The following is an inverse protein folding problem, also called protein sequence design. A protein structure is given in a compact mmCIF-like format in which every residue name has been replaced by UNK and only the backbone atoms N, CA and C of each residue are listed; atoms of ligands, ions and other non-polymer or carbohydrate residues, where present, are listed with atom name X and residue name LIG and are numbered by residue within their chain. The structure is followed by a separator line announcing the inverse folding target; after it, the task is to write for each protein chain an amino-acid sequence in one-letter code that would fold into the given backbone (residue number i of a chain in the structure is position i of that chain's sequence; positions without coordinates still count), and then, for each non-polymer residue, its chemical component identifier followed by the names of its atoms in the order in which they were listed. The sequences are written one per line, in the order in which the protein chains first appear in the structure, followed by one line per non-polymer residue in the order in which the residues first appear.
data_IF_711323460924
#
_entry.id   IF_711323460924
#
_cell.length_a   1.000
_cell.length_b   1.000
_cell.length_c   1.000
_cell.angle_alpha   90.00
_cell.angle_beta   90.00
_cell.angle_gamma   90.00
#
_symmetry.space_group_name_H-M   'P 1'
#
loop_
_entity.id
_entity.type
_entity.pdbx_description
1 polymer ?
#
# COMPACT_ATOMS: atom_id res chain seq x y z
N UNK A 1 -6.99 -5.14 10.29
CA UNK A 1 -6.52 -4.04 9.12
C UNK A 1 -5.64 -3.34 9.83
N UNK A 2 -4.81 -2.50 8.64
CA UNK A 2 -3.97 -1.62 9.48
C UNK A 2 -4.82 -0.03 9.40
N UNK A 3 -4.82 0.38 10.63
CA UNK A 3 -5.03 1.71 10.90
C UNK A 3 -4.34 2.45 12.34
N UNK A 4 -4.25 4.04 12.03
CA UNK A 4 -3.68 4.43 13.32
C UNK A 4 -4.20 4.02 14.18
N UNK A 5 -4.05 4.34 15.51
CA UNK A 5 -4.30 3.74 16.84
C UNK A 5 -4.67 5.29 17.17
N UNK A 6 -4.17 6.17 17.05
CA UNK A 6 -4.63 7.85 17.56
C UNK A 6 -4.27 8.80 16.22
N UNK A 7 -5.21 9.95 15.85
CA UNK A 7 -4.64 10.66 15.23
C UNK A 7 -4.31 11.96 15.55
N UNK A 8 -4.01 13.21 15.53
CA UNK A 8 -3.38 14.35 16.02
C UNK A 8 -5.33 15.05 14.87
N UNK A 9 -5.71 14.66 13.78
CA UNK A 9 -6.93 15.38 13.54
C UNK A 9 -7.69 13.72 12.54
N UNK A 10 -8.73 13.86 12.98
CA UNK A 10 -9.69 12.89 12.82
C UNK A 10 -9.88 12.74 10.86
N UNK A 11 -10.06 13.87 10.50
CA UNK A 11 -10.33 14.55 9.19
C UNK A 11 -9.15 14.91 8.47
N UNK A 12 -9.11 14.69 7.29
CA UNK A 12 -8.02 15.35 6.15
C UNK A 12 -8.51 15.78 4.91
N UNK A 13 -7.62 16.53 4.82
CA UNK A 13 -7.80 17.23 3.25
C UNK A 13 -7.57 15.94 2.10
N UNK A 14 -8.45 15.83 0.70
CA UNK A 14 -8.11 15.30 0.00
C UNK A 14 -6.54 15.02 -0.78
N UNK A 15 -6.63 16.30 -1.33
CA UNK A 15 -4.89 16.68 -1.83
C UNK A 15 -4.86 15.75 -3.07
N UNK A 16 -3.38 15.88 -3.53
CA UNK A 16 -3.35 15.79 -4.50
C UNK A 16 -1.99 15.04 -4.60
N UNK A 17 -1.46 13.92 -4.62
CA UNK A 17 0.20 12.76 -4.88
C UNK A 17 1.15 13.87 -5.24
N UNK A 18 1.82 14.24 -5.16
CA UNK A 18 2.62 15.39 -6.21
C UNK A 18 4.05 14.83 -6.19
N UNK A 19 4.92 14.78 -6.78
CA UNK A 19 6.54 14.39 -7.06
C UNK A 19 6.57 12.60 -6.87
N UNK A 20 8.03 12.40 -6.26
CA UNK A 20 8.42 11.10 -6.49
C UNK A 20 8.99 10.95 -5.12
N UNK A 21 8.86 9.74 -4.84
CA UNK A 21 9.29 9.00 -3.06
C UNK A 21 10.20 9.87 -3.25
N UNK A 22 11.08 9.81 -2.21
CA UNK A 22 12.65 10.23 -1.57
C UNK A 22 13.12 9.43 -0.37
N UNK A 23 11.93 8.28 0.17
CA UNK A 23 12.31 7.75 1.90
C UNK A 23 11.35 6.60 1.17
N UNK A 24 11.99 5.35 1.41
CA UNK A 24 11.52 3.98 0.90
C UNK A 24 11.92 3.64 -0.17
N UNK A 25 12.71 4.15 -1.39
CA UNK A 25 12.56 3.89 -2.20
C UNK A 25 13.77 3.03 -3.05
N UNK A 26 14.31 2.07 -1.84
CA UNK A 26 15.55 1.28 -2.12
C UNK A 26 15.01 0.09 -0.89
N UNK A 27 15.02 -1.39 -0.94
CA UNK A 27 15.01 -2.59 -0.08
C UNK A 27 16.16 -2.40 0.97
N UNK A 28 15.41 -2.75 2.14
CA UNK A 28 15.95 -2.25 3.53
C UNK A 28 15.79 -4.03 3.85
N UNK A 29 14.85 -4.71 3.81
CA UNK A 29 14.83 -5.83 5.15
C UNK A 29 14.91 -6.90 3.76
N UNK A 30 14.61 -7.18 2.74
CA UNK A 30 14.36 -8.32 2.01
C UNK A 30 15.34 -7.92 0.84
N UNK A 31 15.47 -9.19 0.16
CA UNK A 31 15.94 -9.47 -1.27
C UNK A 31 15.09 -9.14 -2.28
N UNK A 32 13.83 -8.97 -2.39
CA UNK A 32 12.80 -8.87 -3.70
C UNK A 32 12.04 -7.23 -2.94
N UNK A 33 11.26 -6.87 -4.17
CA UNK A 33 10.44 -5.90 -3.53
C UNK A 33 9.07 -5.18 -5.17
N UNK A 34 8.35 -5.14 -4.40
CA UNK A 34 7.03 -4.47 -4.93
C UNK A 34 7.41 -2.73 -4.84
N UNK A 35 7.65 -2.00 -6.10
CA UNK A 35 7.92 -0.88 -6.32
C UNK A 35 6.62 -0.30 -6.95
N UNK A 36 6.43 1.33 -6.41
CA UNK A 36 4.97 2.19 -7.30
C UNK A 36 6.03 2.73 -8.20
N UNK A 37 4.86 2.34 -9.65
CA UNK A 37 5.77 3.37 -10.64
C UNK A 37 4.67 4.26 -10.85
N UNK A 38 3.81 4.52 -10.35
CA UNK A 38 2.76 5.82 -10.12
C UNK A 38 2.09 6.05 -8.90
N UNK A 39 1.34 8.19 -8.81
CA UNK A 39 1.54 7.60 -7.75
C UNK A 39 -0.23 6.99 -7.82
N UNK A 40 -1.01 6.87 -6.04
CA UNK A 40 -2.53 6.57 -6.10
C UNK A 40 -2.48 6.41 -4.51
N UNK A 41 -3.63 6.30 -4.05
CA UNK A 41 -3.82 5.86 -2.53
C UNK A 41 -4.54 4.61 -2.57
N UNK A 42 -3.88 4.03 -1.91
CA UNK A 42 -4.20 2.47 -1.66
C UNK A 42 -4.67 2.26 0.30
N UNK A 43 -5.59 1.60 0.07
CA UNK A 43 -6.48 1.31 0.81
C UNK A 43 -5.88 0.69 1.85
N UNK A 44 -6.24 0.12 3.32
CA UNK A 44 -5.96 -0.81 4.20
C UNK A 44 -6.69 -2.24 3.36
N UNK A 45 -7.78 -2.11 3.01
CA UNK A 45 -7.79 -3.22 2.08
C UNK A 45 -7.29 -3.24 1.14
N UNK A 46 -6.91 -3.01 0.41
CA UNK A 46 -5.83 -3.17 -0.49
C UNK A 46 -4.78 -3.79 -0.16
N UNK A 47 -4.07 -3.16 0.71
CA UNK A 47 -3.06 -3.66 1.10
C UNK A 47 -3.03 -4.99 2.06
N UNK A 48 -4.47 -5.13 2.69
CA UNK A 48 -4.29 -6.78 3.12
C UNK A 48 -4.73 -7.77 2.05
N UNK A 49 -5.67 -7.45 0.86
CA UNK A 49 -5.52 -8.46 0.01
C UNK A 49 -4.08 -8.61 -0.68
N UNK A 50 -3.52 -7.46 -0.69
CA UNK A 50 -2.01 -8.00 -1.69
C UNK A 50 -1.22 -8.68 -0.58
N UNK A 51 -1.39 -8.31 0.81
CA UNK A 51 -0.89 -9.23 1.39
C UNK A 51 -1.30 -10.79 1.67
N UNK A 52 -2.61 -10.89 1.77
CA UNK A 52 -2.90 -12.15 1.74
C UNK A 52 -2.91 -13.42 0.41
N UNK A 53 -2.68 -12.35 -0.66
CA UNK A 53 -2.13 -13.33 -2.01
C UNK A 53 -0.78 -13.70 -1.66
N UNK A 54 0.07 -12.79 -1.73
CA UNK A 54 1.53 -12.92 -1.37
C UNK A 54 1.51 -14.01 -0.40
N UNK A 55 0.46 -14.28 1.10
CA UNK A 55 0.87 -14.91 1.70
C UNK A 55 0.36 -16.48 1.41
N UNK A 56 -0.37 -16.31 0.99
CA UNK A 56 -1.08 -17.57 0.11
C UNK A 56 -0.61 -18.25 -0.77
N UNK A 57 -0.04 -17.13 -1.80
CA UNK A 57 0.80 -18.33 -2.95
C UNK A 57 2.05 -18.56 -2.54
N UNK A 58 2.55 -18.01 -1.15
CA UNK A 58 4.25 -18.92 -0.92
C UNK A 58 3.74 -20.09 0.24
N UNK A 59 2.47 -20.24 0.78
CA UNK A 59 2.32 -21.12 1.86
C UNK A 59 2.87 -20.81 2.66
N UNK A 60 2.98 -19.57 3.67
CA UNK A 60 3.73 -19.51 4.74
C UNK A 60 5.21 -19.22 4.55
N UNK A 61 5.63 -19.63 3.29
CA UNK A 61 7.09 -19.26 3.34
C UNK A 61 7.83 -18.11 3.35
N UNK A 62 8.96 -18.09 3.43
CA UNK A 62 9.75 -16.78 3.62
C UNK A 62 9.17 -15.61 4.76
N UNK A 63 9.72 -14.83 4.35
CA UNK A 63 9.54 -13.38 4.87
C UNK A 63 9.10 -12.22 4.37
N UNK A 64 7.70 -11.64 4.76
CA UNK A 64 7.07 -10.58 4.12
C UNK A 64 7.05 -9.45 5.13
N UNK A 65 7.49 -8.12 4.80
CA UNK A 65 7.42 -6.88 4.93
C UNK A 65 6.33 -5.85 4.35
N UNK A 66 5.50 -5.38 4.80
CA UNK A 66 4.49 -4.12 4.24
C UNK A 66 5.90 -2.30 4.61
N UNK A 67 6.16 -1.94 3.48
CA UNK A 67 6.72 -0.71 4.30
C UNK A 67 5.73 0.56 3.60
N UNK A 68 4.35 -0.07 4.03
CA UNK A 68 3.11 0.82 3.34
C UNK A 68 2.55 1.40 4.27
N UNK A 69 1.84 2.64 5.37
CA UNK A 69 1.18 2.47 6.34
C UNK A 69 -0.11 3.09 5.63
N UNK A 70 -1.44 2.97 6.16
CA UNK A 70 -2.55 3.59 5.66
C UNK A 70 -2.67 4.58 6.69
N UNK A 71 -2.41 5.92 6.81
CA UNK A 71 -2.40 7.15 7.97
C UNK A 71 -3.37 8.06 7.12
N UNK A 72 -3.89 8.33 5.94
CA UNK A 72 -4.31 9.32 5.63
C UNK A 72 -5.96 8.70 5.50
N UNK A 73 -7.34 9.20 6.96
CA UNK A 73 -8.38 9.23 6.76
C UNK A 73 -9.44 9.66 5.79
N UNK A 74 -10.31 9.01 4.82
CA UNK A 74 -11.27 9.03 4.17
C UNK A 74 -12.33 9.12 4.50
N UNK A 75 -12.89 10.52 4.08
CA UNK A 75 -14.65 10.92 4.36
C UNK A 75 -15.43 10.79 3.32
N UNK A 76 -16.68 9.55 3.54
CA UNK A 76 -17.31 9.84 2.73
C UNK A 76 -19.20 10.26 3.33
N UNK A 77 -19.95 10.53 2.60
CA UNK A 77 -21.12 11.32 3.01
C UNK A 77 -21.80 10.10 2.54
N UNK A 78 -23.19 9.80 3.05
CA UNK A 78 -24.09 8.58 2.66
C UNK A 78 -24.57 8.83 1.21
N UNK A 79 -25.35 8.44 0.42
CA UNK A 79 -25.33 8.83 -0.92
C UNK A 79 -27.14 9.42 -0.23
N UNK A 80 -27.51 9.39 0.46
CA UNK A 80 -29.11 10.32 0.86
C UNK A 80 -28.68 11.33 1.97
N UNK A 81 -27.62 11.54 2.32
CA UNK A 81 -27.25 13.03 2.68
C UNK A 81 -26.71 14.05 1.95
N UNK A 82 -27.80 15.48 2.63
CA UNK A 82 -28.00 16.87 0.99
C UNK A 82 -26.48 17.17 1.29
N UNK A 83 -25.92 17.62 0.71
CA UNK A 83 -24.69 18.13 0.23
C UNK A 83 -24.60 19.30 1.18
N UNK A 84 -23.41 19.78 1.30
CA UNK A 84 -23.13 21.27 1.86
C UNK A 84 -22.97 21.11 4.03
N UNK A 85 -23.59 20.14 4.45
CA UNK A 85 -23.52 19.73 5.67
C UNK A 85 -22.25 19.60 6.50
N UNK A 86 -20.84 19.93 5.85
CA UNK A 86 -19.67 19.54 6.44
C UNK A 86 -19.23 18.24 5.56
N UNK A 87 -18.28 17.95 6.24
CA UNK A 87 -17.50 16.81 5.97
C UNK A 87 -18.02 15.32 6.50
N UNK A 88 -18.12 14.47 5.65
CA UNK A 88 -18.85 12.87 5.88
C UNK A 88 -17.36 12.66 7.12
N UNK A 89 -18.17 11.65 7.85
CA UNK A 89 -17.49 10.76 8.92
C UNK A 89 -16.25 10.19 8.02
N UNK A 90 -14.99 9.61 8.68
CA UNK A 90 -14.00 8.55 8.06
C UNK A 90 -14.26 7.28 8.40
N UNK A 91 -14.17 6.77 6.74
CA UNK A 91 -14.82 5.58 6.76
C UNK A 91 -13.80 4.35 6.75
N UNK A 92 -12.63 5.22 5.58
CA UNK A 92 -11.44 3.63 5.69
C UNK A 92 -10.32 4.62 5.48
N UNK A 93 -9.00 4.07 5.47
CA UNK A 93 -7.94 4.94 5.63
C UNK A 93 -7.05 4.34 4.62
N UNK A 94 -6.04 5.44 4.29
CA UNK A 94 -5.34 5.36 2.74
C UNK A 94 -4.11 5.85 3.22
N UNK A 95 -3.00 5.25 2.12
CA UNK A 95 -1.69 5.65 1.99
C UNK A 95 -1.34 6.02 1.31
N UNK A 96 -1.01 7.12 0.97
CA UNK A 96 -0.73 7.86 -0.19
C UNK A 96 0.75 7.28 -0.96
N UNK A 97 0.21 6.93 -1.82
CA UNK A 97 1.81 6.38 -2.05
C UNK A 97 2.53 7.24 -3.46
N UNK A 98 3.76 7.73 -3.39
CA UNK A 98 4.37 8.32 -4.76
C UNK A 98 5.16 7.01 -5.44
N UNK A 99 5.21 7.72 -6.77
CA UNK A 99 6.47 6.67 -7.39
C UNK A 99 7.98 6.73 -6.79
N UNK A 100 8.12 5.36 -7.40
CA UNK A 100 9.41 5.07 -6.44
C UNK A 100 9.16 4.12 -5.30
N UNK A 101 8.07 4.23 -4.74
CA UNK A 101 7.99 3.92 -3.34
C UNK A 101 8.24 2.30 -3.50
N UNK A 102 9.10 1.55 -2.63
CA UNK A 102 8.69 0.06 -2.18
C UNK A 102 7.75 0.04 -1.40
N UNK A 103 6.60 -1.01 -1.61
CA UNK A 103 5.07 -0.71 -0.74
C UNK A 103 5.07 -2.38 -0.03
N UNK A 104 6.28 -3.24 -0.63
CA UNK A 104 6.37 -4.36 -0.01
C UNK A 104 7.24 -5.30 -0.35
N UNK A 105 8.31 -6.02 0.70
CA UNK A 105 9.62 -6.61 0.39
C UNK A 105 9.43 -7.95 1.07
N UNK A 106 9.82 -8.89 0.15
CA UNK A 106 10.09 -10.62 0.61
C UNK A 106 11.42 -10.98 0.80
N UNK A 107 11.95 -11.83 0.87
CA UNK A 107 12.93 -12.63 1.50
C UNK A 107 13.21 -14.05 2.19
N UNK A 108 14.45 -14.74 1.60
CA UNK A 108 13.57 -16.27 2.40
C UNK A 108 12.89 -17.30 1.05
N UNK A 109 13.05 -16.90 -0.17
CA UNK A 109 12.13 -17.39 -1.25
C UNK A 109 13.02 -17.11 -2.36
N UNK A 110 12.64 -18.22 -3.46
CA UNK A 110 13.27 -17.83 -4.51
C UNK A 110 13.00 -16.65 -5.76
N UNK A 111 13.59 -15.92 -6.56
CA UNK A 111 13.14 -14.81 -7.11
C UNK A 111 11.94 -15.29 -7.97
N UNK A 112 11.91 -16.99 -9.04
CA UNK A 112 10.34 -16.43 -9.18
C UNK A 112 9.13 -16.90 -8.28
N UNK A 113 9.67 -17.41 -7.35
CA UNK A 113 8.20 -17.45 -5.93
C UNK A 113 7.81 -16.09 -5.39
N UNK A 114 9.25 -15.36 -5.39
CA UNK A 114 8.44 -13.92 -5.18
C UNK A 114 8.29 -13.20 -6.46
N UNK A 115 8.23 -13.37 -7.89
CA UNK A 115 7.76 -12.13 -9.11
C UNK A 115 6.25 -13.22 -8.83
N UNK A 116 6.24 -14.34 -8.76
CA UNK A 116 4.65 -14.82 -9.19
C UNK A 116 3.86 -14.03 -7.95
N UNK A 117 4.47 -14.25 -6.86
CA UNK A 117 3.65 -13.29 -5.29
C UNK A 117 3.66 -12.17 -5.86
N UNK A 118 4.74 -11.49 -6.53
CA UNK A 118 4.26 -9.82 -6.27
C UNK A 118 3.17 -9.59 -7.74
N UNK A 119 2.99 -10.54 -8.44
CA UNK A 119 2.38 -10.35 -9.62
C UNK A 119 0.52 -10.18 -9.32
N UNK A 120 0.56 -11.65 -8.38
CA UNK A 120 -0.67 -11.72 -7.79
C UNK A 120 -1.35 -10.75 -6.79
N UNK A 121 0.05 -9.77 -6.07
CA UNK A 121 -0.56 -8.83 -5.10
C UNK A 121 -0.57 -7.71 -5.91
N UNK A 122 -0.14 -7.43 -7.19
CA UNK A 122 -0.62 -6.51 -8.08
C UNK A 122 -1.59 -6.44 -8.59
N UNK A 123 -2.31 -7.35 -8.57
CA UNK A 123 -3.68 -7.47 -9.19
C UNK A 123 -4.46 -7.08 -8.01
N UNK A 124 -4.13 -6.67 -7.25
CA UNK A 124 -5.03 -6.42 -5.64
C UNK A 124 -4.78 -4.60 -5.15
N UNK A 125 -3.36 -4.05 -6.03
CA UNK A 125 -3.39 -3.29 -6.11
C UNK A 125 -3.98 -2.24 -6.94
N UNK A 126 -4.31 -0.68 -6.72
CA UNK A 126 -5.12 0.46 -7.78
C UNK A 126 -3.95 0.87 -8.60
N UNK A 127 -2.21 0.53 -8.47
CA UNK A 127 -1.71 1.39 -9.35
C UNK A 127 -0.80 0.29 -9.89
N UNK A 128 0.26 0.46 -11.01
CA UNK A 128 0.96 0.40 -11.93
C UNK A 128 2.32 0.10 -10.57
N UNK A 129 2.85 -1.03 -10.96
CA UNK A 129 3.98 -1.87 -10.26
C UNK A 129 5.23 -1.93 -10.64
N UNK A 130 6.19 -2.17 -10.34
CA UNK A 130 7.19 -3.02 -10.83
C UNK A 130 8.01 -4.00 -9.94
N UNK A 131 8.71 -5.15 -10.41
CA UNK A 131 9.04 -5.70 -9.10
C UNK A 131 10.58 -4.94 -9.32
N UNK A 132 11.31 -5.40 -8.11
CA UNK A 132 12.84 -4.86 -8.14
C UNK A 132 13.56 -6.11 -7.39
N UNK A 133 14.66 -6.45 -7.58
CA UNK A 133 15.44 -6.90 -6.46
C UNK A 133 16.80 -6.08 -6.32
N UNK A 134 17.11 -6.85 -4.79
CA UNK A 134 18.65 -6.41 -4.12
C UNK A 134 19.70 -6.61 -5.33
N UNK A 135 20.16 -5.62 -5.70
CA UNK A 135 21.61 -5.75 -6.22
C UNK A 135 22.75 -5.71 -5.37
N UNK A 136 23.70 -6.63 -5.83
CA UNK A 136 25.01 -7.53 -4.99
C UNK A 136 25.49 -6.41 -5.32
#
# INVERSE_FOLDING_TARGET
MLQPKRTKFRKAHKGRIHGIAKGGVSLNFGSYGLKATRPERVTARQIESARRAITRHLKRTGRLWIRIFPDVPVSKKPAEVRMGKGKGTPEFWVCRVKPGKIMFELDGVSEEAAKEAFSLAAAKLPLETKFVRKLI
#
